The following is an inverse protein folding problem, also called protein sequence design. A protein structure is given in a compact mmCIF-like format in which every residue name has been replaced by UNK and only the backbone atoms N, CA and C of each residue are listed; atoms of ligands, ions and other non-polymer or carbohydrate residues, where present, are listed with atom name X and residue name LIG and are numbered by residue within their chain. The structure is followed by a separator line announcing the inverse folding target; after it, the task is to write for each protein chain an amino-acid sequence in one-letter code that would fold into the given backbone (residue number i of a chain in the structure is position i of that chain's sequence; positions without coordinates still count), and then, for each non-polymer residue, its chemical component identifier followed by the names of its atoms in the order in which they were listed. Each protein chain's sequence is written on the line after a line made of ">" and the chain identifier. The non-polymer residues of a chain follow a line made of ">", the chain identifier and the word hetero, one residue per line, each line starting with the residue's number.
data_IF_777244514551
#
_entry.id   IF_777244514551
#
_cell.length_a   1.000
_cell.length_b   1.000
_cell.length_c   1.000
_cell.angle_alpha   90.00
_cell.angle_beta   90.00
_cell.angle_gamma   90.00
#
_symmetry.space_group_name_H-M   'P 1'
#
loop_
_entity.id
_entity.type
_entity.pdbx_description
1 polymer ?
#
# COMPACT_ATOMS: atom_id res chain seq x y z
N UNK A 1 44.14 -36.10 -41.30
CA UNK A 1 43.92 -37.63 -40.73
C UNK A 1 42.95 -36.78 -40.47
N UNK A 2 41.40 -37.18 -40.79
CA UNK A 2 40.43 -36.52 -40.15
C UNK A 2 39.87 -37.56 -38.85
N UNK A 3 39.43 -37.05 -38.12
CA UNK A 3 38.68 -37.79 -37.14
C UNK A 3 37.60 -39.18 -37.38
N UNK A 4 37.67 -40.18 -37.72
CA UNK A 4 36.08 -41.53 -37.52
C UNK A 4 35.29 -41.04 -37.29
N UNK A 5 34.00 -40.59 -38.17
CA UNK A 5 32.55 -39.78 -38.12
C UNK A 5 31.92 -41.15 -37.60
N UNK A 6 32.17 -42.65 -36.87
CA UNK A 6 31.58 -43.88 -36.37
C UNK A 6 31.82 -43.79 -34.93
N UNK A 7 31.35 -42.28 -33.96
CA UNK A 7 31.04 -43.22 -32.70
C UNK A 7 29.41 -43.71 -32.76
N UNK A 8 29.78 -45.01 -32.73
CA UNK A 8 28.19 -45.42 -32.64
C UNK A 8 27.06 -45.04 -31.55
N UNK A 9 25.78 -45.22 -32.25
CA UNK A 9 25.41 -44.36 -31.58
C UNK A 9 24.85 -45.28 -30.42
N UNK A 10 25.03 -46.59 -30.01
CA UNK A 10 24.96 -47.56 -28.77
C UNK A 10 25.74 -47.00 -27.79
N UNK A 11 26.83 -46.16 -28.02
CA UNK A 11 27.28 -45.44 -27.01
C UNK A 11 26.85 -44.48 -25.71
N UNK A 12 25.97 -43.62 -26.45
CA UNK A 12 25.35 -42.34 -26.38
C UNK A 12 24.02 -42.86 -25.36
N UNK A 13 23.83 -43.94 -25.73
CA UNK A 13 22.37 -44.69 -24.77
C UNK A 13 22.73 -45.53 -23.75
N UNK A 14 23.95 -45.36 -23.40
CA UNK A 14 24.63 -46.14 -22.00
C UNK A 14 25.44 -45.36 -20.93
N UNK A 15 24.96 -44.18 -21.15
CA UNK A 15 25.34 -42.79 -20.12
C UNK A 15 23.92 -42.91 -19.08
N UNK A 16 23.80 -44.07 -17.95
CA UNK A 16 23.02 -44.21 -17.50
C UNK A 16 22.38 -42.26 -16.85
N UNK A 17 21.57 -42.00 -17.10
CA UNK A 17 21.04 -40.65 -16.60
C UNK A 17 21.84 -40.82 -14.65
N UNK A 18 22.38 -39.77 -13.85
CA UNK A 18 23.00 -40.13 -12.94
C UNK A 18 21.72 -40.13 -11.67
N UNK A 19 20.79 -40.26 -11.80
CA UNK A 19 19.40 -39.92 -11.18
C UNK A 19 18.25 -41.24 -11.96
N UNK A 20 17.49 -42.04 -11.68
CA UNK A 20 16.41 -42.34 -12.09
C UNK A 20 15.19 -42.02 -12.10
N UNK A 21 14.97 -41.20 -13.01
CA UNK A 21 13.44 -40.44 -13.03
C UNK A 21 12.27 -41.65 -13.23
N UNK A 22 11.89 -42.04 -11.05
CA UNK A 22 10.43 -42.60 -11.15
C UNK A 22 9.89 -41.30 -10.31
N UNK A 23 9.39 -40.63 -11.09
CA UNK A 23 8.50 -39.03 -10.58
C UNK A 23 7.22 -39.70 -11.44
N UNK A 24 6.66 -40.29 -10.17
CA UNK A 24 5.26 -41.23 -10.00
C UNK A 24 4.48 -40.31 -10.49
N UNK A 25 3.57 -39.82 -11.10
CA UNK A 25 2.78 -38.48 -11.64
C UNK A 25 1.59 -38.38 -10.32
N UNK A 26 1.07 -39.29 -9.63
CA UNK A 26 0.38 -38.88 -8.42
C UNK A 26 1.38 -38.30 -7.23
N UNK A 27 2.36 -38.30 -6.99
CA UNK A 27 3.55 -38.23 -6.39
C UNK A 27 3.84 -36.35 -6.41
N UNK A 28 3.91 -36.15 -7.70
CA UNK A 28 4.37 -34.33 -8.46
C UNK A 28 2.78 -34.23 -8.41
N UNK A 29 1.46 -34.41 -8.34
CA UNK A 29 0.82 -33.72 -8.38
C UNK A 29 0.07 -33.46 -6.48
N UNK A 30 0.62 -34.16 -5.81
CA UNK A 30 0.73 -34.06 -4.33
C UNK A 30 1.61 -33.23 -3.90
N UNK A 31 2.72 -33.05 -4.48
CA UNK A 31 3.53 -32.11 -4.17
C UNK A 31 3.31 -30.80 -4.49
N UNK A 32 3.05 -30.66 -6.16
CA UNK A 32 2.54 -28.99 -6.63
C UNK A 32 1.71 -28.82 -6.22
N UNK A 33 -0.03 -29.44 -5.65
CA UNK A 33 -1.16 -28.95 -5.57
C UNK A 33 -0.84 -27.79 -4.65
N UNK A 34 -0.17 -28.48 -3.24
CA UNK A 34 -0.28 -27.02 -1.90
C UNK A 34 0.70 -25.93 -2.28
N UNK A 35 1.89 -26.32 -3.68
CA UNK A 35 2.60 -25.41 -4.02
C UNK A 35 2.01 -24.19 -4.58
N UNK A 36 1.07 -24.61 -5.57
CA UNK A 36 0.45 -24.18 -6.66
C UNK A 36 -0.75 -23.03 -6.09
N UNK A 37 -1.29 -23.61 -4.75
CA UNK A 37 -2.35 -23.08 -4.06
C UNK A 37 -1.42 -21.75 -3.52
N UNK A 38 -0.53 -22.45 -2.63
CA UNK A 38 0.54 -20.89 -1.88
C UNK A 38 0.91 -19.97 -2.90
N UNK A 39 0.86 -20.47 -4.04
CA UNK A 39 1.77 -19.32 -4.78
C UNK A 39 0.42 -18.54 -5.32
N UNK A 40 -0.57 -18.97 -5.99
CA UNK A 40 -2.05 -17.81 -6.34
C UNK A 40 -2.26 -17.53 -5.15
N UNK A 41 -2.64 -17.81 -3.87
CA UNK A 41 -2.96 -16.70 -2.70
C UNK A 41 -1.81 -15.69 -2.02
N UNK A 42 -0.52 -16.25 -2.72
CA UNK A 42 1.05 -15.00 -2.38
C UNK A 42 0.60 -13.92 -3.34
N UNK A 43 0.56 -14.18 -4.20
CA UNK A 43 -0.03 -13.38 -5.85
C UNK A 43 -1.04 -12.73 -5.57
N UNK A 44 -2.24 -13.27 -5.67
CA UNK A 44 -3.38 -12.25 -5.11
C UNK A 44 -3.45 -11.28 -3.83
N UNK A 45 -2.48 -11.72 -2.69
CA UNK A 45 -2.06 -10.97 -1.48
C UNK A 45 -1.50 -9.92 -2.42
N UNK A 46 -0.38 -10.06 -2.98
CA UNK A 46 0.45 -8.88 -3.53
C UNK A 46 0.11 -8.02 -4.38
N UNK A 47 -0.85 -8.30 -5.11
CA UNK A 47 -1.30 -7.75 -6.05
C UNK A 47 -2.06 -6.72 -5.17
N UNK A 48 -3.27 -7.20 -4.16
CA UNK A 48 -4.01 -6.64 -3.76
C UNK A 48 -3.26 -5.05 -2.60
N UNK A 49 -1.78 -5.94 -1.59
CA UNK A 49 -1.13 -5.07 -1.34
C UNK A 49 -0.67 -3.83 -2.21
N UNK A 50 -0.14 -4.45 -3.33
CA UNK A 50 0.10 -3.05 -4.63
C UNK A 50 -0.89 -1.72 -4.69
N UNK A 51 -1.79 -2.58 -4.60
CA UNK A 51 -3.61 -1.16 -4.76
C UNK A 51 -3.42 -0.53 -3.14
N UNK A 52 -3.42 -1.51 -2.48
CA UNK A 52 -2.97 -0.63 -0.89
C UNK A 52 -2.22 0.51 -1.06
N UNK A 53 -0.71 0.21 -0.92
CA UNK A 53 0.37 1.19 -0.70
C UNK A 53 -0.34 1.83 -1.95
N UNK A 54 -1.34 2.12 -3.03
CA UNK A 54 -0.66 2.80 -3.67
C UNK A 54 -2.10 4.58 -3.09
N UNK A 55 -3.01 3.94 -2.53
CA UNK A 55 -3.66 4.15 -2.05
C UNK A 55 -3.13 5.33 -1.25
N UNK A 56 -2.86 4.67 0.40
CA UNK A 56 -2.23 5.09 1.30
C UNK A 56 -1.39 6.20 1.47
N UNK A 57 0.16 6.15 0.40
CA UNK A 57 1.28 6.51 1.04
C UNK A 57 1.16 7.89 -0.30
N UNK A 58 -0.17 7.96 -1.18
CA UNK A 58 -0.15 9.05 -1.84
C UNK A 58 -0.73 10.21 -0.68
N UNK A 59 -0.02 11.21 -0.86
CA UNK A 59 -0.31 13.00 -0.36
C UNK A 59 -1.53 13.13 -1.31
N UNK A 60 -1.35 12.86 -2.64
CA UNK A 60 -2.36 13.99 -3.65
C UNK A 60 -2.89 12.39 -4.60
N UNK A 61 -3.70 11.64 -4.23
CA UNK A 61 -4.17 10.33 -5.40
C UNK A 61 -4.91 11.29 -6.23
N UNK A 62 -5.76 12.31 -6.17
CA UNK A 62 -6.45 12.94 -7.38
C UNK A 62 -4.95 14.61 -7.86
N UNK A 63 -4.17 14.33 -8.46
CA UNK A 63 -3.18 15.55 -9.17
C UNK A 63 -4.18 15.82 -10.30
N UNK A 64 -5.16 16.70 -9.51
CA UNK A 64 -5.74 17.66 -10.76
C UNK A 64 -6.01 17.33 -12.15
N UNK A 65 -6.77 16.27 -12.12
CA UNK A 65 -7.54 15.64 -13.59
C UNK A 65 -9.24 16.82 -13.52
N UNK A 66 -9.65 16.58 -12.27
CA UNK A 66 -10.69 17.84 -12.43
C UNK A 66 -10.43 19.20 -13.30
N UNK A 67 -9.60 19.79 -13.07
CA UNK A 67 -9.32 20.88 -14.00
C UNK A 67 -9.51 20.47 -15.66
N UNK A 68 -9.61 19.24 -15.68
CA UNK A 68 -9.92 18.49 -16.99
C UNK A 68 -11.09 18.59 -17.75
N UNK A 69 -12.03 17.51 -15.97
CA UNK A 69 -12.93 17.06 -16.34
C UNK A 69 -14.23 18.49 -16.58
N UNK A 70 -14.01 19.41 -15.45
CA UNK A 70 -14.81 20.85 -15.82
C UNK A 70 -14.82 21.33 -16.76
N UNK A 71 -14.18 21.27 -17.34
CA UNK A 71 -13.71 21.53 -19.29
C UNK A 71 -14.59 20.87 -19.91
N UNK A 72 -14.80 20.15 -20.12
CA UNK A 72 -15.15 18.62 -20.69
C UNK A 72 -17.01 18.39 -20.64
N UNK A 73 -17.12 18.28 -19.70
CA UNK A 73 -18.73 18.56 -19.47
C UNK A 73 -19.78 19.52 -18.52
N UNK A 74 -18.78 20.29 -18.70
CA UNK A 74 -19.09 21.99 -17.89
C UNK A 74 -18.86 22.95 -18.86
N UNK A 75 -18.76 22.44 -20.13
CA UNK A 75 -17.46 23.21 -20.84
C UNK A 75 -18.52 24.37 -22.27
N UNK A 76 -19.95 24.27 -21.37
CA UNK A 76 -20.88 25.38 -22.50
C UNK A 76 -22.12 26.19 -21.59
N UNK A 77 -21.93 26.02 -19.87
CA UNK A 77 -23.16 27.08 -19.71
C UNK A 77 -22.28 27.26 -17.98
N UNK A 78 -22.02 28.37 -17.95
CA UNK A 78 -21.88 28.81 -15.95
C UNK A 78 -20.15 29.64 -15.92
N UNK A 79 -19.70 30.12 -16.90
CA UNK A 79 -18.51 31.31 -16.59
C UNK A 79 -18.55 31.69 -15.90
N UNK A 80 -19.61 32.08 -15.08
CA UNK A 80 -19.40 32.90 -13.90
C UNK A 80 -19.77 32.20 -12.79
N UNK A 81 -20.25 30.80 -12.22
CA UNK A 81 -20.33 30.05 -11.36
C UNK A 81 -19.38 29.00 -11.22
N UNK A 82 -18.49 29.36 -12.32
CA UNK A 82 -17.39 27.73 -12.48
C UNK A 82 -16.37 28.31 -11.03
N UNK A 83 -16.30 29.18 -10.23
CA UNK A 83 -14.93 29.58 -9.32
C UNK A 83 -15.46 28.78 -7.94
N UNK A 84 -16.63 29.29 -7.42
CA UNK A 84 -17.45 28.71 -6.18
C UNK A 84 -17.56 27.22 -6.28
N UNK A 85 -18.20 26.73 -7.62
CA UNK A 85 -18.04 25.41 -7.47
C UNK A 85 -16.84 24.27 -7.77
N UNK A 86 -15.88 25.40 -8.16
CA UNK A 86 -14.44 24.38 -7.95
C UNK A 86 -13.87 24.40 -6.87
N UNK A 87 -13.61 25.41 -6.36
CA UNK A 87 -13.53 25.61 -4.79
C UNK A 87 -14.32 25.29 -3.95
N UNK A 88 -15.57 24.62 -4.07
CA UNK A 88 -16.23 23.49 -3.30
C UNK A 88 -15.95 21.99 -3.25
N UNK A 89 -15.82 21.87 -4.98
CA UNK A 89 -15.19 20.38 -5.22
C UNK A 89 -14.14 20.07 -4.66
N UNK A 90 -13.28 21.21 -5.10
CA UNK A 90 -11.55 21.19 -4.21
C UNK A 90 -11.96 20.70 -2.63
N UNK A 91 -12.07 21.67 -1.76
CA UNK A 91 -12.39 21.65 -0.38
C UNK A 91 -13.37 20.31 -0.32
N UNK A 92 -14.23 19.79 -0.77
CA UNK A 92 -14.80 18.33 -0.73
C UNK A 92 -14.08 17.26 -0.66
N UNK A 93 -12.97 17.33 -1.69
CA UNK A 93 -12.48 16.30 -2.15
C UNK A 93 -11.08 16.46 -1.19
N UNK A 94 -10.46 17.53 -0.54
CA UNK A 94 -9.59 17.47 0.03
C UNK A 94 -9.96 17.34 1.66
N UNK A 95 -10.99 18.38 1.89
CA UNK A 95 -11.17 17.78 3.27
C UNK A 95 -12.16 16.38 4.04
N UNK A 96 -12.66 16.30 2.88
CA UNK A 96 -14.00 15.35 3.41
C UNK A 96 -13.13 13.67 2.58
N UNK A 97 -12.90 13.62 1.59
CA UNK A 97 -12.43 11.91 0.83
C UNK A 97 -11.28 11.70 1.05
N UNK A 98 -10.11 12.49 1.91
CA UNK A 98 -9.04 12.09 2.09
C UNK A 98 -9.07 11.72 3.65
N UNK A 99 -9.53 12.26 4.50
CA UNK A 99 -9.87 11.85 5.86
C UNK A 99 -10.43 10.32 5.72
N UNK A 100 -11.85 10.17 5.14
CA UNK A 100 -12.61 8.94 4.79
C UNK A 100 -11.72 7.87 4.48
N UNK A 101 -11.20 8.52 3.47
CA UNK A 101 -10.28 7.22 2.93
C UNK A 101 -9.29 7.17 3.68
N UNK A 102 -8.65 7.54 4.60
CA UNK A 102 -7.49 7.57 5.67
C UNK A 102 -8.00 6.43 6.56
N UNK A 103 -9.32 6.63 7.28
CA UNK A 103 -10.08 6.33 8.55
C UNK A 103 -10.05 4.58 7.88
N UNK A 104 -10.53 4.87 6.78
CA UNK A 104 -10.70 3.18 5.84
C UNK A 104 -9.61 1.82 5.55
N UNK A 105 -8.23 3.39 5.76
CA UNK A 105 -7.04 2.02 5.43
C UNK A 105 -6.33 2.20 7.05
N UNK A 106 -6.93 2.49 7.89
CA UNK A 106 -6.46 2.96 9.90
C UNK A 106 -7.45 1.57 10.32
N UNK A 107 -9.05 1.50 9.61
CA UNK A 107 -9.28 0.05 9.93
C UNK A 107 -8.81 -1.38 9.03
N UNK A 108 -8.28 -0.79 8.21
CA UNK A 108 -7.18 -2.42 7.62
C UNK A 108 -6.14 -2.28 8.21
N UNK A 109 -5.24 -1.42 9.02
CA UNK A 109 -4.00 -1.51 9.74
C UNK A 109 -4.33 -2.19 10.81
N UNK A 110 -5.47 -1.73 11.43
CA UNK A 110 -5.53 -2.56 12.80
C UNK A 110 -6.07 -3.90 12.50
N UNK A 111 -6.81 -3.79 11.60
CA UNK A 111 -6.79 -5.35 11.27
C UNK A 111 -5.86 -6.64 11.12
N UNK A 112 -4.74 -6.13 10.37
CA UNK A 112 -3.22 -6.39 9.87
C UNK A 112 -2.59 -6.54 11.76
N UNK A 113 -2.44 -5.30 12.13
CA UNK A 113 -2.16 -5.69 13.63
C UNK A 113 -2.55 -6.58 14.33
N UNK A 114 -3.54 -6.56 14.90
CA UNK A 114 -4.55 -8.01 15.28
C UNK A 114 -3.70 -9.07 14.68
N UNK A 115 -3.85 -9.42 13.65
CA UNK A 115 -3.51 -10.77 12.74
C UNK A 115 -1.90 -11.22 12.81
N UNK A 116 -1.12 -10.31 13.16
CA UNK A 116 0.22 -10.06 13.17
C UNK A 116 0.85 -10.30 14.52
N UNK A 117 -0.39 -10.04 16.22
CA UNK A 117 -0.16 -10.10 17.26
C UNK A 117 -1.41 -10.55 17.99
N UNK A 118 -1.73 -11.98 17.69
CA UNK A 118 -2.52 -12.37 18.72
C UNK A 118 -2.39 -12.19 20.49
N UNK A 119 -3.29 -12.18 21.22
CA UNK A 119 -2.83 -12.01 22.69
C UNK A 119 -2.23 -10.97 22.97
N UNK A 120 -2.26 -9.43 21.87
CA UNK A 120 -1.83 -8.37 22.39
C UNK A 120 -3.18 -7.30 22.89
N UNK A 121 -2.93 -7.32 23.95
CA UNK A 121 -3.80 -5.95 24.57
C UNK A 121 -4.54 -4.96 23.42
N UNK A 122 -5.69 -4.88 23.50
CA UNK A 122 -6.40 -4.02 22.01
C UNK A 122 -5.94 -2.71 21.98
N UNK A 123 -5.61 -1.87 23.24
CA UNK A 123 -5.62 -0.98 23.37
C UNK A 123 -4.02 -0.64 22.85
N UNK A 124 -3.14 -1.88 23.07
CA UNK A 124 -1.96 -1.53 22.63
C UNK A 124 -1.71 -1.24 20.66
N UNK A 125 -2.45 -2.43 20.27
CA UNK A 125 -2.81 -2.80 19.14
C UNK A 125 -3.69 -1.05 18.06
N UNK A 126 -4.36 -0.94 19.07
CA UNK A 126 -5.45 0.67 18.65
C UNK A 126 -4.17 1.40 18.08
N UNK A 127 -3.92 1.99 19.44
CA UNK A 127 -2.05 3.07 19.35
C UNK A 127 -1.13 2.51 18.29
N UNK A 128 -0.92 1.17 18.61
CA UNK A 128 0.02 1.19 17.15
C UNK A 128 -0.04 1.52 15.86
N UNK A 129 -1.51 0.88 15.29
CA UNK A 129 -1.55 0.60 13.91
C UNK A 129 -2.19 1.95 13.87
N UNK A 130 -2.79 3.22 14.70
CA UNK A 130 -2.39 4.81 14.55
C UNK A 130 -1.43 5.58 14.28
N UNK A 131 0.16 4.81 15.19
CA UNK A 131 1.36 5.53 14.92
C UNK A 131 1.53 5.48 14.15
N UNK A 132 1.60 3.93 13.05
CA UNK A 132 2.00 3.49 11.83
C UNK A 132 1.50 4.68 10.86
N UNK A 133 -0.14 4.50 10.94
CA UNK A 133 -0.98 5.20 9.65
C UNK A 133 -0.30 6.89 9.84
N UNK A 134 -0.10 7.20 11.06
CA UNK A 134 0.26 8.40 11.27
C UNK A 134 1.90 8.54 11.02
N UNK A 135 2.36 7.44 11.10
CA UNK A 135 3.88 7.58 10.34
C UNK A 135 4.14 7.57 9.10
N UNK A 136 3.12 7.06 8.10
CA UNK A 136 3.08 6.86 6.35
C UNK A 136 2.36 8.04 6.44
N UNK A 137 1.26 8.93 6.59
CA UNK A 137 0.92 10.01 6.64
C UNK A 137 1.80 11.46 6.30
N UNK A 138 2.58 11.39 7.67
CA UNK A 138 3.81 12.42 8.04
C UNK A 138 4.64 12.16 6.66
N UNK A 139 5.27 10.94 6.46
CA UNK A 139 5.97 10.94 5.56
C UNK A 139 5.59 11.10 3.88
N UNK A 140 4.45 10.74 4.13
CA UNK A 140 3.85 11.14 2.74
C UNK A 140 4.44 12.79 2.13
N UNK A 141 4.33 13.34 3.33
CA UNK A 141 4.31 15.12 2.87
C UNK A 141 5.75 15.08 2.95
N UNK A 142 6.78 14.25 3.54
CA UNK A 142 8.37 14.25 3.28
C UNK A 142 8.80 14.06 1.98
N UNK A 143 8.73 12.61 2.09
CA UNK A 143 8.94 11.73 0.52
C UNK A 143 7.66 10.88 0.41
N UNK A 144 6.76 11.03 -0.68
CA UNK A 144 6.38 9.68 -1.22
C UNK A 144 6.63 8.65 -1.80
N UNK A 145 8.41 8.07 -1.57
CA UNK A 145 8.83 6.75 -2.01
C UNK A 145 8.98 6.48 -0.65
N UNK A 146 9.01 6.73 0.55
CA UNK A 146 9.41 6.43 1.67
C UNK A 146 8.19 6.38 2.71
N UNK A 147 7.59 6.84 2.32
CA UNK A 147 5.44 6.84 2.61
C UNK A 147 5.14 5.59 1.75
N UNK A 148 5.25 4.85 0.82
CA UNK A 148 5.15 3.64 0.26
C UNK A 148 5.81 2.69 0.25
N UNK A 149 7.31 3.04 0.40
CA UNK A 149 8.13 1.64 1.63
C UNK A 149 7.34 1.07 2.86
N UNK A 150 7.14 2.01 3.53
CA UNK A 150 6.46 2.34 4.90
C UNK A 150 5.24 1.35 4.51
N UNK A 151 4.33 1.94 3.88
CA UNK A 151 3.13 1.33 3.47
C UNK A 151 3.28 -0.24 2.97
N UNK A 152 4.22 -0.25 2.60
CA UNK A 152 4.19 -1.96 2.03
C UNK A 152 4.50 -2.97 3.38
N UNK A 153 5.55 -2.14 4.03
CA UNK A 153 6.63 -3.52 5.07
C UNK A 153 5.31 -4.55 5.79
N UNK A 154 4.47 -3.09 6.47
CA UNK A 154 3.58 -4.11 7.39
C UNK A 154 2.52 -5.36 6.43
N UNK A 155 1.82 -4.98 5.56
CA UNK A 155 1.02 -5.95 4.92
C UNK A 155 2.04 -6.94 4.46
N UNK A 156 3.41 -6.56 3.97
CA UNK A 156 4.43 -7.65 3.63
C UNK A 156 4.79 -8.70 4.91
N UNK A 157 4.80 -8.14 5.96
CA UNK A 157 5.65 -9.11 7.20
C UNK A 157 4.12 -10.15 7.55
N UNK A 158 2.77 -9.50 7.29
CA UNK A 158 2.08 -10.58 7.86
C UNK A 158 2.03 -11.46 6.99
N UNK A 159 2.21 -11.55 5.46
CA UNK A 159 2.12 -12.50 4.30
C UNK A 159 3.25 -12.97 4.32
N UNK A 160 4.65 -12.83 5.16
CA UNK A 160 6.03 -13.70 5.45
C UNK A 160 5.72 -14.35 6.51
N UNK A 161 4.54 -14.07 7.64
CA UNK A 161 5.06 -14.96 8.71
C UNK A 161 3.59 -15.78 8.55
N UNK A 162 2.42 -15.37 7.98
CA UNK A 162 1.30 -16.64 7.54
C UNK A 162 1.58 -17.70 6.33
N UNK A 163 3.08 -17.33 5.31
CA UNK A 163 3.67 -18.44 4.58
C UNK A 163 4.24 -19.40 5.62
N UNK A 164 4.98 -18.83 6.68
CA UNK A 164 5.95 -19.55 7.59
C UNK A 164 4.83 -20.45 8.70
N UNK A 165 3.65 -20.34 8.77
CA UNK A 165 2.79 -21.23 9.27
C UNK A 165 2.17 -21.57 8.60
N UNK A 166 2.44 -23.55 9.37
CA UNK A 166 1.58 -24.37 8.45
C UNK A 166 0.53 -24.63 7.64
N UNK A 167 -0.82 -23.60 7.94
CA UNK A 167 -1.87 -23.01 7.73
C UNK A 167 -1.86 -22.65 5.72
N UNK A 168 -2.34 -23.00 5.15
CA UNK A 168 -2.65 -22.85 4.30
C UNK A 168 -3.57 -21.62 3.51
N UNK A 169 -4.59 -21.11 4.64
CA UNK A 169 -5.26 -20.65 4.86
C UNK A 169 -4.89 -18.84 5.73
N UNK A 170 -4.98 -18.03 5.31
CA UNK A 170 -5.30 -16.85 6.37
C UNK A 170 -6.27 -17.62 7.55
N UNK A 171 -6.35 -17.45 8.57
CA UNK A 171 -7.20 -17.50 9.45
C UNK A 171 -8.48 -17.13 9.27
N UNK A 172 -9.27 -18.46 8.92
CA UNK A 172 -10.64 -18.37 8.04
C UNK A 172 -11.64 -17.46 8.91
N UNK A 173 -11.47 -17.51 9.96
CA UNK A 173 -12.36 -16.59 11.14
C UNK A 173 -11.62 -15.48 11.63
N UNK A 174 -11.91 -14.60 12.29
CA UNK A 174 -11.77 -13.24 13.24
C UNK A 174 -12.11 -13.93 14.09
N UNK A 175 -11.37 -14.02 15.28
CA UNK A 175 -11.74 -14.26 16.66
C UNK A 175 -13.36 -13.28 17.27
N UNK A 176 -14.71 -13.74 17.59
CA UNK A 176 -15.54 -12.46 17.51
C UNK A 176 -15.22 -11.77 18.76
N UNK A 177 -14.36 -12.43 19.98
CA UNK A 177 -13.44 -11.66 20.87
C UNK A 177 -12.96 -10.30 20.45
N UNK A 178 -12.37 -10.46 19.59
CA UNK A 178 -11.27 -9.28 19.11
C UNK A 178 -12.35 -8.21 18.14
N UNK A 179 -13.47 -8.61 17.65
CA UNK A 179 -14.06 -7.72 17.28
C UNK A 179 -15.24 -7.13 18.09
N UNK A 180 -15.44 -8.04 19.06
CA UNK A 180 -16.31 -7.16 20.55
C UNK A 180 -15.40 -6.30 21.31
N UNK A 181 -14.04 -6.60 21.16
CA UNK A 181 -12.99 -5.69 21.81
C UNK A 181 -12.74 -4.33 21.11
N UNK A 182 -13.25 -4.44 19.86
CA UNK A 182 -12.65 -3.07 18.85
C UNK A 182 -13.69 -2.38 19.07
N UNK A 183 -14.90 -3.11 19.15
CA UNK A 183 -16.58 -2.60 18.72
C UNK A 183 -16.63 -1.64 20.48
N UNK A 184 -16.48 -2.40 21.53
CA UNK A 184 -16.50 -1.52 22.91
C UNK A 184 -15.56 -0.32 23.02
N UNK A 185 -14.46 0.02 21.98
CA UNK A 185 -13.29 0.68 21.94
C UNK A 185 -13.97 2.28 20.73
N UNK A 186 -14.77 2.21 20.38
CA UNK A 186 -15.46 2.95 19.09
C UNK A 186 -15.17 4.53 19.49
N UNK A 187 -15.37 4.90 20.90
CA UNK A 187 -14.85 6.12 21.22
C UNK A 187 -13.45 6.37 21.18
N UNK A 188 -13.25 5.61 21.67
CA UNK A 188 -11.24 5.64 21.03
C UNK A 188 -11.10 5.74 20.03
N UNK A 189 -11.36 5.31 19.34
CA UNK A 189 -11.32 4.72 17.66
C UNK A 189 -12.09 6.27 17.09
N UNK A 190 -13.00 6.90 17.47
CA UNK A 190 -13.18 7.83 17.41
C UNK A 190 -12.21 9.49 17.42
N UNK A 191 -11.90 9.57 18.71
CA UNK A 191 -11.06 10.35 19.17
C UNK A 191 -9.48 9.96 18.19
N UNK A 192 -8.59 8.83 17.90
CA UNK A 192 -8.35 8.86 17.09
C UNK A 192 -8.24 9.35 15.19
N UNK A 193 -9.45 8.84 15.08
CA UNK A 193 -10.21 9.57 13.53
C UNK A 193 -9.68 11.35 13.61
N UNK A 194 -10.47 12.09 14.59
CA UNK A 194 -10.36 12.90 14.68
C UNK A 194 -8.95 13.36 14.93
N UNK A 195 -8.48 12.71 15.59
CA UNK A 195 -6.45 13.48 15.67
C UNK A 195 -6.19 13.31 14.38
N UNK A 196 -6.22 12.38 13.53
CA UNK A 196 -5.78 11.99 12.09
C UNK A 196 -6.46 13.06 10.93
N UNK A 197 -7.74 13.06 11.18
CA UNK A 197 -8.31 14.41 10.78
C UNK A 197 -7.39 15.93 10.66
N UNK A 198 -6.59 16.11 12.34
CA UNK A 198 -6.74 17.27 12.64
C UNK A 198 -5.13 17.25 12.13
N UNK A 199 -4.63 16.35 12.20
CA UNK A 199 -3.04 16.27 11.93
C UNK A 199 -3.19 16.06 9.93
N UNK A 200 -4.01 16.02 9.45
CA UNK A 200 -3.72 15.98 7.66
C UNK A 200 -4.34 17.44 7.82
N UNK A 201 -5.02 18.28 8.42
CA UNK A 201 -5.34 19.66 8.02
C UNK A 201 -4.03 20.22 8.00
N UNK A 202 -3.08 20.17 9.36
CA UNK A 202 -1.82 20.89 10.09
C UNK A 202 -0.80 20.24 9.16
N UNK A 203 -0.84 19.07 8.31
CA UNK A 203 0.15 18.91 7.42
C UNK A 203 -0.15 19.76 5.83
N UNK A 204 -1.21 19.56 5.76
CA UNK A 204 -2.31 20.48 4.31
C UNK A 204 -1.56 21.76 4.25
N UNK A 205 -1.57 22.73 5.59
CA UNK A 205 -1.41 24.19 5.82
C UNK A 205 0.15 24.17 5.88
N UNK A 206 0.92 23.70 6.75
CA UNK A 206 2.33 23.82 6.85
C UNK A 206 3.01 23.69 4.74
N UNK A 207 2.64 22.75 4.24
CA UNK A 207 3.02 22.27 2.96
C UNK A 207 2.99 23.23 1.98
N UNK A 208 1.03 23.94 2.00
CA UNK A 208 1.17 25.55 1.12
C UNK A 208 2.03 26.21 1.69
N UNK A 209 2.25 26.56 2.97
CA UNK A 209 3.24 27.61 3.60
C UNK A 209 5.05 27.33 3.08
N UNK A 210 5.37 25.90 3.20
CA UNK A 210 6.62 26.03 2.73
C UNK A 210 6.62 26.34 1.39
N UNK A 211 5.47 25.88 0.39
CA UNK A 211 5.72 26.04 -1.12
C UNK A 211 5.97 27.83 -1.16
N UNK A 212 5.23 28.42 -0.87
CA UNK A 212 5.03 30.12 -0.27
C UNK A 212 6.85 30.54 -0.34
N UNK A 213 6.91 29.86 0.20
CA UNK A 213 8.76 30.55 1.10
C UNK A 213 9.96 30.45 0.13
N UNK A 214 9.13 28.79 -0.83
CA UNK A 214 10.59 29.05 -1.50
C UNK A 214 10.31 29.22 -3.32
N UNK A 215 9.08 30.29 -3.75
CA UNK A 215 8.79 31.25 -4.21
C UNK A 215 9.58 32.75 -4.00
N UNK A 216 9.16 32.98 -3.01
CA UNK A 216 10.05 34.66 -2.65
C UNK A 216 11.41 34.30 -2.29
N UNK A 217 11.96 33.39 -2.62
CA UNK A 217 13.40 33.42 -2.06
C UNK A 217 14.24 33.27 -2.80
N UNK A 218 14.07 33.50 -4.11
CA UNK A 218 15.10 33.44 -5.12
C UNK A 218 14.46 33.92 -6.66
N UNK A 219 15.48 34.90 -7.57
CA UNK A 219 17.11 35.15 -7.25
C UNK A 219 16.75 36.82 -7.29
N UNK A 220 16.86 37.61 -6.23
CA UNK A 220 17.67 38.99 -6.47
C UNK A 220 18.39 39.88 -5.77
N UNK A 221 19.87 38.35 -5.48
CA UNK A 221 20.80 38.71 -4.99
C UNK A 221 21.86 38.57 -6.12
N UNK A 222 22.04 38.76 -7.47
CA UNK A 222 22.95 38.39 -8.44
C UNK A 222 23.06 39.87 -9.09
N UNK A 223 22.46 40.96 -9.24
CA UNK A 223 22.54 42.06 -9.67
C UNK A 223 22.80 43.32 -9.11
N UNK A 224 24.32 43.54 -8.63
CA UNK A 224 25.26 44.64 -8.47
C UNK A 224 26.47 44.22 -7.51
N UNK A 225 27.53 43.90 -8.38
CA UNK A 225 28.39 44.35 -7.99
C UNK A 225 29.71 44.88 -9.27
N UNK A 226 29.35 45.85 -9.65
CA UNK A 226 29.66 46.88 -10.18
C UNK A 226 31.69 46.95 -10.13
N UNK A 227 32.08 46.96 -11.43
CA UNK A 227 33.40 47.03 -11.18
C UNK A 227 34.20 47.19 -12.72
#
# INVERSE_FOLDING_TARGET
>A
MFPDPAVPSTLLQQVPLPFPLPVDPELALRTWEPLALRAVVIVIYLVFIFEFYRFVARRDIFKLRFRRYARGVVGRSVESVGNVVRIVLYVVEYLVVYPLLTIVWYVFYLFLVVLLAPGVDIQVLLVTAMAIVTAIRVTAYYSQNLSQDLAKMLPLGILGALILEDSPALPAEIPVDVVVAVAERWETILLYLLFLVLLEFVLRIGQVLATQRLQTAGPEDDVGDEG
#
